data_IF_294901317939
#
_entry.id   IF_294901317939
#
_cell.length_a   1.000
_cell.length_b   1.000
_cell.length_c   1.000
_cell.angle_alpha   90.00
_cell.angle_beta   90.00
_cell.angle_gamma   90.00
#
_symmetry.space_group_name_H-M   'P 1'
#
loop_
_entity.id
_entity.type
_entity.pdbx_description
1 polymer ?
#
# COMPACT_ATOMS: atom_id res chain seq x y z
N UNK A 1 14.42 -3.48 9.77
CA UNK A 1 13.87 -1.79 9.62
C UNK A 1 12.74 -1.09 10.10
N UNK A 2 12.36 0.18 10.44
CA UNK A 2 11.48 0.75 10.42
C UNK A 2 11.40 1.68 9.43
N UNK A 3 10.42 1.55 8.58
CA UNK A 3 10.09 2.20 7.14
C UNK A 3 9.27 3.42 7.88
N UNK A 4 9.09 4.29 7.31
CA UNK A 4 8.54 6.04 7.45
C UNK A 4 7.41 6.08 6.45
N UNK A 5 6.30 5.98 6.75
CA UNK A 5 4.94 5.96 5.74
C UNK A 5 5.05 7.47 4.88
N UNK A 6 5.23 7.16 3.64
CA UNK A 6 5.06 8.71 2.92
C UNK A 6 4.13 9.44 3.60
N UNK A 7 3.65 10.71 3.60
CA UNK A 7 2.98 11.51 4.33
C UNK A 7 2.00 11.38 3.19
N UNK A 8 1.86 11.14 1.60
CA UNK A 8 0.88 11.18 0.92
C UNK A 8 0.15 9.99 1.01
N UNK A 9 0.55 8.83 1.44
CA UNK A 9 0.06 7.99 2.09
C UNK A 9 -0.58 7.49 3.33
N UNK A 10 0.38 7.95 4.14
CA UNK A 10 -0.66 8.62 5.74
C UNK A 10 -1.68 9.52 5.60
N UNK A 11 -1.70 10.44 4.47
CA UNK A 11 -3.22 11.36 4.51
C UNK A 11 -4.10 10.47 3.94
N UNK A 12 -3.54 9.38 2.77
CA UNK A 12 -5.09 8.45 2.08
C UNK A 12 -5.25 7.65 3.13
N UNK A 13 -4.54 7.04 4.42
CA UNK A 13 -5.08 6.41 5.32
C UNK A 13 -6.03 6.97 6.40
N UNK A 14 -5.75 8.01 6.66
CA UNK A 14 -6.00 8.53 8.34
C UNK A 14 -7.71 9.16 7.15
N UNK A 15 -7.63 9.51 6.33
CA UNK A 15 -8.96 9.75 5.23
C UNK A 15 -9.93 8.62 5.07
N UNK A 16 -9.25 7.84 4.57
CA UNK A 16 -9.84 5.89 4.64
C UNK A 16 -10.65 5.92 5.68
N UNK A 17 -9.83 5.71 6.94
CA UNK A 17 -9.77 6.07 8.09
C UNK A 17 -11.32 6.59 8.92
N UNK A 18 -10.94 7.75 8.66
CA UNK A 18 -12.12 8.72 9.29
C UNK A 18 -13.14 8.51 9.06
N UNK A 19 -13.18 8.18 7.41
CA UNK A 19 -14.58 7.96 6.64
C UNK A 19 -14.98 6.74 6.64
N UNK A 20 -14.36 6.10 6.69
CA UNK A 20 -15.55 4.46 7.37
C UNK A 20 -15.66 4.13 8.91
N UNK A 21 -14.40 5.21 9.75
CA UNK A 21 -15.59 5.49 11.35
C UNK A 21 -16.60 6.29 10.93
N UNK A 22 -16.99 7.30 10.71
CA UNK A 22 -17.95 8.21 10.46
C UNK A 22 -19.16 7.50 9.41
N UNK A 23 -18.69 6.86 8.64
CA UNK A 23 -20.01 6.04 7.88
C UNK A 23 -20.07 4.84 7.52
N UNK A 24 -20.23 3.50 8.08
CA UNK A 24 -19.90 1.84 8.13
C UNK A 24 -20.20 1.64 7.23
N UNK A 25 -21.61 1.93 6.42
CA UNK A 25 -22.12 1.24 5.60
C UNK A 25 -21.37 1.80 4.43
N UNK A 26 -20.93 2.72 4.28
CA UNK A 26 -20.34 3.60 2.63
C UNK A 26 -19.43 2.80 2.31
N UNK A 27 -19.54 2.51 0.99
CA UNK A 27 -18.84 1.78 0.17
C UNK A 27 -17.71 2.96 -0.76
N UNK A 28 -16.60 2.29 -0.64
CA UNK A 28 -15.60 3.38 -1.68
C UNK A 28 -15.68 3.06 -2.93
N UNK A 29 -15.91 4.01 -3.52
CA UNK A 29 -16.43 3.53 -5.15
C UNK A 29 -15.19 3.86 -5.98
N UNK A 30 -14.38 4.27 -5.53
CA UNK A 30 -12.66 4.89 -6.29
C UNK A 30 -11.93 4.41 -5.51
N UNK A 31 -11.70 3.13 -4.52
CA UNK A 31 -10.49 2.82 -4.15
C UNK A 31 -9.73 2.06 -4.32
N UNK A 32 -9.83 1.61 -5.60
CA UNK A 32 -9.01 1.25 -6.16
C UNK A 32 -7.75 2.04 -6.72
N UNK A 33 -8.80 3.00 -7.61
CA UNK A 33 -7.49 4.18 -8.27
C UNK A 33 -6.26 4.66 -6.88
N UNK A 34 -7.30 4.87 -6.13
CA UNK A 34 -6.26 4.79 -4.66
C UNK A 34 -4.92 4.41 -4.52
N UNK A 35 -5.50 3.39 -4.31
CA UNK A 35 -4.75 1.73 -4.03
C UNK A 35 -3.76 2.04 -5.23
N UNK A 36 -4.03 1.84 -6.57
CA UNK A 36 -2.75 1.74 -7.65
C UNK A 36 -2.10 3.16 -7.69
N UNK A 37 -2.14 4.32 -6.96
CA UNK A 37 -1.27 5.36 -7.00
C UNK A 37 0.33 4.59 -6.43
N UNK A 38 1.33 5.42 -7.12
CA UNK A 38 2.85 4.82 -7.66
C UNK A 38 3.34 4.90 -6.01
N UNK A 39 3.07 5.96 -5.37
CA UNK A 39 3.70 6.09 -3.64
C UNK A 39 3.22 5.14 -3.06
N UNK A 40 1.72 4.86 -3.45
CA UNK A 40 0.98 3.40 -2.43
C UNK A 40 2.31 2.52 -2.66
N UNK A 41 1.87 1.89 -3.60
CA UNK A 41 2.99 0.79 -4.40
C UNK A 41 3.88 0.43 -3.95
N UNK A 42 5.03 1.91 -4.20
CA UNK A 42 6.15 1.96 -4.15
C UNK A 42 6.42 1.47 -2.46
N UNK A 43 5.48 1.95 -1.82
CA UNK A 43 5.71 1.83 -0.36
C UNK A 43 4.93 0.84 0.22
N UNK A 44 4.19 -0.80 -0.20
CA UNK A 44 4.04 -1.92 0.22
C UNK A 44 5.40 -2.33 -1.18
N UNK A 45 5.85 -2.14 -1.37
CA UNK A 45 7.13 -2.94 -2.16
C UNK A 45 8.11 -2.75 -1.04
N UNK A 46 8.22 -2.04 -0.78
CA UNK A 46 9.34 -1.69 0.45
C UNK A 46 8.83 -1.99 1.39
N UNK A 47 7.99 -1.90 2.27
CA UNK A 47 7.62 -2.69 3.40
C UNK A 47 7.71 -4.24 3.27
N UNK A 48 6.82 -4.85 2.23
CA UNK A 48 6.93 -6.55 1.64
C UNK A 48 8.49 -6.94 1.86
N UNK A 49 9.50 -5.98 1.18
CA UNK A 49 10.77 -6.45 0.84
C UNK A 49 11.38 -6.17 2.53
N UNK A 50 11.11 -5.36 3.43
CA UNK A 50 11.86 -5.36 4.60
C UNK A 50 11.22 -6.25 5.48
N UNK A 51 10.39 -6.81 5.24
CA UNK A 51 9.84 -7.90 6.15
C UNK A 51 10.10 -9.51 5.40
N UNK A 52 10.84 -9.22 5.05
CA UNK A 52 11.64 -10.72 3.89
C UNK A 52 10.39 -11.35 2.90
N UNK A 53 10.00 -10.60 2.55
CA UNK A 53 8.58 -10.83 1.88
C UNK A 53 8.57 -12.04 0.82
N UNK A 54 7.65 -12.89 0.33
CA UNK A 54 7.16 -13.71 -0.86
C UNK A 54 7.40 -13.47 -1.96
N UNK A 55 7.93 -14.44 -2.83
CA UNK A 55 7.68 -14.42 -4.90
C UNK A 55 6.14 -14.25 -4.68
N UNK A 56 5.65 -13.46 -5.88
CA UNK A 56 4.33 -12.46 -6.38
C UNK A 56 3.87 -14.14 -6.61
N UNK A 57 2.49 -14.26 -7.07
CA UNK A 57 1.53 -15.27 -7.69
C UNK A 57 1.90 -15.68 -9.18
N UNK A 58 2.70 -14.90 -9.90
CA UNK A 58 3.58 -15.13 -10.64
C UNK A 58 5.10 -16.08 -10.21
N UNK A 59 5.43 -16.18 -9.07
CA UNK A 59 6.75 -16.30 -8.84
C UNK A 59 8.08 -16.05 -8.81
N UNK A 60 7.55 -14.74 -9.11
CA UNK A 60 8.86 -13.61 -9.22
C UNK A 60 9.34 -13.45 -7.90
N UNK A 61 10.59 -13.13 -7.64
CA UNK A 61 11.01 -12.60 -6.30
C UNK A 61 11.78 -11.41 -6.25
N UNK A 62 12.02 -10.39 -5.45
CA UNK A 62 12.22 -9.65 -5.80
C UNK A 62 13.97 -9.00 -6.09
N UNK A 63 14.82 -9.91 -6.09
CA UNK A 63 15.83 -10.32 -6.68
C UNK A 63 15.68 -10.69 -8.50
N UNK A 64 14.43 -10.88 -8.84
CA UNK A 64 14.51 -11.06 -10.39
C UNK A 64 13.76 -9.71 -11.00
N UNK A 65 13.33 -8.73 -10.02
CA UNK A 65 12.70 -7.53 -10.22
C UNK A 65 14.29 -6.54 -10.32
N UNK A 66 14.78 -6.50 -9.33
CA UNK A 66 16.00 -5.66 -8.88
C UNK A 66 17.48 -6.03 -9.36
N UNK A 67 17.27 -5.62 -10.62
CA UNK A 67 18.71 -5.63 -11.78
C UNK A 67 19.86 -4.52 -11.41
#
# INVERSE_FOLDING_TARGET
MNLTTPVSVQKLQTALHAKAKESPNFRFYALYDKVYRKDVLAFAYECCKANGGAAGVDGQTFEDIET
#
